data_IF_143544447787
#
_entry.id   IF_143544447787
#
_cell.length_a   1.000
_cell.length_b   1.000
_cell.length_c   1.000
_cell.angle_alpha   90.00
_cell.angle_beta   90.00
_cell.angle_gamma   90.00
#
_symmetry.space_group_name_H-M   'P 1'
#
loop_
_entity.id
_entity.type
_entity.pdbx_description
1 polymer ?
#
# COMPACT_ATOMS: atom_id res chain seq x y z
N UNK A 1 -49.16 -11.27 -4.83
CA UNK A 1 -48.69 -10.23 -4.29
C UNK A 1 -47.21 -9.66 -3.99
N UNK A 2 -46.79 -9.12 -5.48
CA UNK A 2 -45.28 -8.61 -5.75
C UNK A 2 -44.32 -8.99 -5.26
N UNK A 3 -43.55 -9.48 -6.12
CA UNK A 3 -41.59 -10.07 -6.02
C UNK A 3 -40.87 -9.40 -5.65
N UNK A 4 -40.28 -9.30 -4.31
CA UNK A 4 -38.87 -8.48 -3.85
C UNK A 4 -37.61 -8.76 -4.82
N UNK A 5 -37.64 -8.35 -5.85
CA UNK A 5 -36.26 -8.25 -7.29
C UNK A 5 -35.15 -7.74 -5.97
N UNK A 6 -34.33 -8.72 -5.35
CA UNK A 6 -32.96 -7.89 -5.18
C UNK A 6 -32.23 -7.42 -6.43
N UNK A 7 -32.22 -5.88 -6.01
CA UNK A 7 -31.75 -5.16 -7.04
C UNK A 7 -29.84 -5.28 -6.37
N UNK A 8 -29.16 -6.07 -7.17
CA UNK A 8 -27.90 -6.16 -6.91
C UNK A 8 -26.89 -5.18 -7.62
N UNK A 9 -25.92 -4.68 -6.56
CA UNK A 9 -25.97 -2.64 -7.38
C UNK A 9 -24.95 -3.26 -8.31
N UNK A 10 -25.24 -2.90 -9.63
CA UNK A 10 -24.61 -2.71 -10.54
C UNK A 10 -23.68 -1.23 -10.43
N UNK A 11 -22.38 -1.80 -10.53
CA UNK A 11 -21.15 -0.81 -10.90
C UNK A 11 -19.80 -1.41 -10.33
N UNK A 12 -19.54 -2.67 -10.46
CA UNK A 12 -18.33 -3.63 -10.43
C UNK A 12 -17.31 -2.75 -11.90
N UNK A 13 -18.09 -2.21 -13.00
CA UNK A 13 -16.76 -1.32 -14.05
C UNK A 13 -15.98 -0.50 -13.45
N UNK A 14 -16.60 0.36 -12.62
CA UNK A 14 -15.52 1.40 -12.14
C UNK A 14 -14.17 0.43 -10.95
N UNK A 15 -14.17 -0.58 -10.80
CA UNK A 15 -13.83 -1.24 -9.85
C UNK A 15 -12.37 -2.09 -11.27
N UNK A 16 -12.94 -2.86 -11.72
CA UNK A 16 -11.91 -3.71 -12.49
C UNK A 16 -10.96 -3.02 -13.11
N UNK A 17 -10.76 -1.90 -13.55
CA UNK A 17 -9.59 -1.00 -14.14
C UNK A 17 -8.81 -0.26 -13.10
N UNK A 18 -9.21 -0.43 -11.79
CA UNK A 18 -8.58 0.55 -11.23
C UNK A 18 -7.64 -0.89 -9.78
N UNK A 19 -7.97 -2.47 -9.69
CA UNK A 19 -8.10 -3.06 -9.59
C UNK A 19 -6.61 -4.06 -10.34
N UNK A 20 -6.82 -3.64 -11.87
CA UNK A 20 -6.07 -4.39 -12.64
C UNK A 20 -4.60 -2.83 -12.82
N UNK A 21 -5.13 -1.89 -12.99
CA UNK A 21 -4.03 -0.38 -12.39
C UNK A 21 -3.04 -0.64 -11.26
N UNK A 22 -3.76 -1.17 -10.20
CA UNK A 22 -3.48 -1.39 -9.02
C UNK A 22 -2.37 -2.29 -9.00
N UNK A 23 -2.92 -3.71 -9.45
CA UNK A 23 -2.00 -4.87 -9.99
C UNK A 23 -0.80 -4.49 -10.40
N UNK A 24 -0.80 -4.52 -11.65
CA UNK A 24 0.47 -3.84 -12.39
C UNK A 24 1.36 -2.95 -12.06
N UNK A 25 0.70 -1.49 -10.77
CA UNK A 25 1.56 -0.90 -10.83
C UNK A 25 2.26 -1.34 -9.13
N UNK A 26 1.72 -2.31 -8.65
CA UNK A 26 2.48 -3.04 -7.56
C UNK A 26 3.27 -4.06 -8.06
N UNK A 27 3.05 -4.80 -8.97
CA UNK A 27 4.53 -5.99 -9.92
C UNK A 27 5.38 -4.53 -10.19
N UNK A 28 4.91 -3.60 -11.07
CA UNK A 28 5.99 -2.60 -11.21
C UNK A 28 7.27 -2.17 -10.33
N UNK A 29 6.34 -1.89 -9.13
CA UNK A 29 7.36 -1.10 -7.99
C UNK A 29 8.37 -1.55 -7.75
N UNK A 30 8.81 -3.58 -7.51
CA UNK A 30 10.01 -3.91 -7.21
C UNK A 30 11.07 -4.13 -7.95
N UNK A 31 10.70 -4.45 -9.47
CA UNK A 31 11.82 -4.08 -10.33
C UNK A 31 12.41 -2.74 -10.10
N UNK A 32 11.11 -1.96 -10.50
CA UNK A 32 11.68 -0.59 -10.39
C UNK A 32 12.75 -0.22 -9.45
N UNK A 33 12.10 -0.46 -8.26
CA UNK A 33 13.23 -0.16 -6.98
C UNK A 33 14.65 -1.13 -7.06
N UNK A 34 14.30 -2.38 -7.36
CA UNK A 34 15.73 -2.98 -7.80
C UNK A 34 16.82 -2.36 -8.94
N UNK A 35 16.17 -1.88 -10.10
CA UNK A 35 16.98 -0.67 -10.78
C UNK A 35 18.07 0.48 -10.05
N UNK A 36 16.62 0.51 -9.19
CA UNK A 36 17.14 2.02 -8.30
C UNK A 36 18.24 1.49 -7.39
N UNK A 37 18.23 0.24 -6.55
CA UNK A 37 19.47 -0.08 -5.82
C UNK A 37 21.00 -0.12 -6.22
N UNK A 38 20.89 -0.12 -7.61
CA UNK A 38 22.04 0.32 -8.06
C UNK A 38 23.13 0.97 -7.88
N UNK A 39 22.39 2.21 -7.72
CA UNK A 39 22.98 3.09 -7.44
C UNK A 39 22.64 4.34 -6.10
N UNK A 40 21.49 3.61 -5.54
CA UNK A 40 20.83 4.72 -4.03
C UNK A 40 20.76 3.22 -3.14
N UNK A 41 21.66 3.70 -2.09
CA UNK A 41 21.77 3.02 -0.84
C UNK A 41 20.44 2.34 -0.13
N UNK A 42 19.62 0.98 0.25
CA UNK A 42 18.64 0.13 0.58
C UNK A 42 18.26 1.17 1.33
N UNK A 43 18.90 1.77 2.20
CA UNK A 43 18.05 2.65 3.61
C UNK A 43 17.63 4.12 2.73
N UNK A 44 18.34 4.67 2.00
CA UNK A 44 17.65 6.18 1.46
C UNK A 44 16.32 5.63 0.51
N UNK A 45 16.62 4.51 -0.75
CA UNK A 45 15.60 4.06 -1.43
C UNK A 45 14.08 3.85 -0.36
N UNK A 46 14.25 2.95 1.07
CA UNK A 46 13.47 3.04 1.30
C UNK A 46 12.41 3.83 2.21
N UNK A 47 13.61 5.22 2.08
CA UNK A 47 12.87 6.26 3.00
C UNK A 47 12.41 7.21 1.61
N UNK A 48 12.93 6.92 0.54
CA UNK A 48 12.25 7.73 -0.67
C UNK A 48 10.68 7.27 -1.40
N UNK A 49 11.01 5.79 -1.33
CA UNK A 49 9.51 5.20 -1.58
C UNK A 49 8.40 5.40 -0.04
N UNK A 50 9.00 5.72 0.95
CA UNK A 50 7.78 5.80 1.95
C UNK A 50 7.41 7.73 1.88
N UNK A 51 8.43 8.74 1.13
CA UNK A 51 8.09 9.85 0.94
C UNK A 51 7.15 10.19 -0.19
N UNK A 52 7.16 8.98 -0.87
CA UNK A 52 6.56 9.08 -1.85
C UNK A 52 4.99 8.38 -1.80
N UNK A 53 5.06 7.55 -0.80
CA UNK A 53 3.79 7.27 -0.40
C UNK A 53 2.83 8.32 0.73
N UNK A 54 3.58 8.85 1.33
CA UNK A 54 3.34 9.80 2.12
C UNK A 54 2.57 11.26 1.65
N UNK A 55 3.48 11.50 0.16
CA UNK A 55 2.81 12.41 -0.21
C UNK A 55 1.69 12.07 -1.39
N UNK A 56 1.52 11.06 -1.96
CA UNK A 56 0.61 10.72 -2.26
C UNK A 56 -0.68 10.45 -1.61
N UNK A 57 -0.65 10.17 -0.48
CA UNK A 57 -1.72 10.18 0.62
C UNK A 57 -2.06 11.29 0.92
N UNK A 58 -1.32 12.76 1.20
CA UNK A 58 -1.23 13.86 1.04
C UNK A 58 -2.08 14.67 0.08
N UNK A 59 -1.79 14.33 -1.19
CA UNK A 59 -2.44 14.50 -2.27
C UNK A 59 -3.85 14.46 -2.24
N UNK A 60 -4.24 13.09 -1.74
CA UNK A 60 -5.72 12.50 -1.95
C UNK A 60 -5.68 12.91 -0.73
N UNK A 61 -5.44 12.82 0.18
CA UNK A 61 -6.50 13.75 1.62
C UNK A 61 -6.44 15.14 1.01
N UNK A 62 -5.67 16.28 0.33
CA UNK A 62 -6.52 17.12 0.18
C UNK A 62 -6.95 17.13 -0.61
N UNK A 63 -7.34 16.78 -1.42
CA UNK A 63 -8.20 16.14 -2.76
C UNK A 63 -9.87 16.33 -2.17
N UNK A 64 -9.97 15.47 -1.11
CA UNK A 64 -11.03 14.66 -0.31
C UNK A 64 -11.56 16.21 1.06
N UNK A 65 -10.50 16.70 1.41
CA UNK A 65 -10.99 18.17 2.56
C UNK A 65 -11.57 18.88 1.17
N UNK A 66 -11.25 19.72 0.32
CA UNK A 66 -11.81 20.26 -0.67
C UNK A 66 -13.18 19.88 -0.85
N UNK A 67 -13.35 18.43 -1.12
CA UNK A 67 -14.62 17.58 -1.53
C UNK A 67 -15.80 17.71 -0.20
N UNK A 68 -15.29 18.04 0.74
CA UNK A 68 -16.09 18.29 2.21
C UNK A 68 -16.39 16.67 2.87
N UNK A 69 -16.03 15.94 1.99
CA UNK A 69 -16.18 14.58 2.87
C UNK A 69 -15.49 14.65 4.45
N UNK A 70 -16.38 14.63 5.18
CA UNK A 70 -15.74 14.54 6.89
C UNK A 70 -15.20 13.39 7.07
N UNK A 71 -13.32 13.31 7.37
CA UNK A 71 -12.88 11.92 7.53
C UNK A 71 -13.65 11.68 9.37
N UNK A 72 -14.58 10.80 9.11
CA UNK A 72 -14.71 10.15 10.60
C UNK A 72 -13.14 9.52 11.54
N UNK A 73 -12.45 10.40 11.59
CA UNK A 73 -11.44 10.58 12.74
C UNK A 73 -11.21 11.45 14.32
N UNK A 74 -11.65 10.10 15.50
CA UNK A 74 -11.65 10.24 16.42
C UNK A 74 -10.82 9.15 16.87
N UNK A 75 -8.90 9.90 16.90
CA UNK A 75 -8.09 9.14 17.65
C UNK A 75 -7.75 9.07 19.36
N UNK A 76 -8.33 8.30 19.39
CA UNK A 76 -8.13 8.15 21.40
C UNK A 76 -6.57 8.40 21.41
N UNK A 77 -6.56 8.67 22.86
CA UNK A 77 -4.77 8.69 23.51
C UNK A 77 -4.14 7.47 23.61
N UNK A 78 -5.18 6.87 24.07
CA UNK A 78 -4.87 5.21 23.92
C UNK A 78 -3.97 4.30 22.92
N UNK A 79 -4.63 5.04 22.08
CA UNK A 79 -3.99 4.20 20.51
C UNK A 79 -2.80 4.32 19.87
N UNK A 80 -2.49 5.19 20.29
CA UNK A 80 -0.69 5.83 20.57
C UNK A 80 0.10 5.07 20.23
N UNK A 81 0.46 4.01 21.76
CA UNK A 81 1.01 2.92 21.57
C UNK A 81 1.27 1.57 20.65
N UNK A 82 -0.14 1.47 20.31
CA UNK A 82 -0.29 0.62 19.06
C UNK A 82 -0.39 1.36 17.88
N UNK A 83 0.10 2.40 17.63
CA UNK A 83 0.39 3.04 15.99
C UNK A 83 1.45 3.26 16.41
N UNK A 84 2.63 3.93 17.05
CA UNK A 84 3.71 3.71 16.94
C UNK A 84 4.61 2.09 16.72
N UNK A 85 3.68 1.38 17.30
CA UNK A 85 4.10 -0.29 17.09
C UNK A 85 4.00 -0.43 15.48
N UNK A 86 2.78 0.02 15.29
CA UNK A 86 2.39 -0.44 13.48
C UNK A 86 3.66 0.07 12.93
N UNK A 87 3.67 1.62 13.21
CA UNK A 87 4.50 2.28 12.15
C UNK A 87 6.18 1.85 12.37
N UNK A 88 6.63 1.50 13.68
CA UNK A 88 7.76 0.50 13.44
C UNK A 88 8.08 -0.77 13.06
N UNK A 89 6.95 -1.30 12.88
CA UNK A 89 6.67 -2.82 12.71
C UNK A 89 6.57 -2.52 11.36
N UNK A 90 5.33 -2.31 10.83
CA UNK A 90 5.10 -2.15 9.69
C UNK A 90 5.68 -1.03 8.50
N UNK A 91 5.55 0.30 9.26
CA UNK A 91 5.96 1.21 8.66
C UNK A 91 7.38 1.50 8.31
N UNK A 92 8.69 0.69 9.22
CA UNK A 92 9.80 1.23 8.84
C UNK A 92 10.42 -0.24 8.94
N UNK A 93 10.37 -1.39 9.60
CA UNK A 93 11.43 -2.62 9.78
C UNK A 93 11.25 -3.27 8.54
N UNK A 94 9.78 -3.49 7.77
CA UNK A 94 9.02 -3.54 6.52
C UNK A 94 10.08 -3.33 5.48
N UNK A 95 9.93 -1.76 5.20
CA UNK A 95 10.65 -1.61 4.10
C UNK A 95 12.16 -1.65 4.13
N UNK A 96 12.78 -1.46 5.50
CA UNK A 96 13.80 -1.58 5.45
C UNK A 96 14.50 -3.51 5.32
N UNK A 97 13.60 -4.35 5.69
CA UNK A 97 13.33 -5.82 5.40
C UNK A 97 13.79 -6.12 3.59
N UNK A 98 12.75 -5.04 3.50
CA UNK A 98 12.33 -5.64 1.94
C UNK A 98 13.47 -5.13 1.05
N UNK A 99 13.92 -3.82 1.20
CA UNK A 99 15.46 -3.79 0.14
C UNK A 99 16.48 -4.24 0.71
N UNK A 100 16.90 -4.92 2.07
CA UNK A 100 17.40 -5.88 2.15
C UNK A 100 17.44 -7.29 1.18
N UNK A 101 15.75 -7.69 1.37
CA UNK A 101 15.66 -8.81 0.58
C UNK A 101 15.50 -8.85 -1.04
N UNK A 102 15.17 -7.60 -1.40
CA UNK A 102 15.23 -7.44 -2.84
C UNK A 102 17.14 -6.99 -3.05
N UNK A 103 17.35 -6.39 -2.11
CA UNK A 103 19.27 -6.71 -2.55
C UNK A 103 19.60 -8.13 -2.93
N UNK A 104 19.28 -8.98 -1.71
CA UNK A 104 20.29 -10.73 -2.20
C UNK A 104 19.35 -11.21 -3.50
N UNK A 105 17.98 -11.01 -3.67
CA UNK A 105 17.26 -11.37 -4.58
C UNK A 105 16.82 -11.12 -5.84
N UNK A 106 16.66 -11.44 -6.59
CA UNK A 106 15.77 -11.16 -8.07
C UNK A 106 14.72 -10.64 -8.11
N UNK A 107 14.71 -9.39 -8.83
CA UNK A 107 13.44 -8.44 -8.40
C UNK A 107 11.90 -9.75 -8.50
N UNK A 108 11.99 -10.31 -9.93
CA UNK A 108 10.96 -11.32 -10.00
C UNK A 108 10.00 -12.06 -9.13
N UNK A 109 11.23 -12.77 -8.18
CA UNK A 109 11.09 -13.71 -7.01
C UNK A 109 10.47 -12.96 -6.07
N UNK A 110 11.18 -11.71 -5.55
CA UNK A 110 11.11 -10.54 -4.69
C UNK A 110 9.16 -10.18 -4.99
N UNK A 111 9.03 -9.82 -5.89
CA UNK A 111 7.40 -9.65 -6.73
C UNK A 111 6.80 -10.31 -6.11
N UNK A 112 6.86 -11.99 -6.48
CA UNK A 112 6.60 -12.98 -6.60
C UNK A 112 6.08 -13.29 -4.75
N UNK A 113 7.01 -13.39 -4.26
CA UNK A 113 6.66 -12.98 -2.33
C UNK A 113 5.98 -12.20 -2.07
N UNK A 114 6.48 -10.53 -2.35
CA UNK A 114 5.03 -10.28 -1.86
C UNK A 114 3.70 -10.40 -1.76
N UNK A 115 3.74 -11.27 -3.05
CA UNK A 115 2.24 -11.50 -3.24
C UNK A 115 1.69 -12.59 -2.33
N UNK A 116 2.63 -12.74 -1.35
CA UNK A 116 2.39 -14.38 -0.55
C UNK A 116 2.40 -13.41 1.02
N UNK A 117 2.60 -12.26 1.32
CA UNK A 117 1.69 -11.42 2.35
C UNK A 117 0.36 -11.61 2.57
N UNK A 118 -0.35 -11.38 1.18
CA UNK A 118 -1.90 -11.68 1.91
C UNK A 118 -2.07 -12.52 2.30
N UNK A 119 -1.11 -14.09 2.13
CA UNK A 119 -1.92 -15.67 3.13
C UNK A 119 -1.18 -15.40 4.59
N UNK A 120 0.25 -14.64 4.45
CA UNK A 120 0.68 -14.71 6.17
C UNK A 120 -0.39 -13.77 6.75
N UNK A 121 -0.98 -12.96 6.18
CA UNK A 121 -2.12 -12.19 6.92
C UNK A 121 -3.57 -12.63 7.29
N UNK A 122 -3.98 -13.62 6.55
CA UNK A 122 -5.28 -14.47 7.08
C UNK A 122 -4.74 -15.04 7.87
N UNK A 123 -4.10 -15.54 8.31
CA UNK A 123 -4.29 -16.63 9.84
C UNK A 123 -4.24 -15.68 11.34
#
# INVERSE_FOLDING_TARGET
MTDTHGRLPSNFWPGVPIALGSAVLFGASTPIAKILLTEVDPVVLAGLLYLGAGLGLALVSAGRMVGRQTLPLSFKRSDWPWLVGMIAAGGIAGPVLLMFGLAQSDAATASLLLNVEGLATMA
#
